data_IF_276235443918
#
_entry.id   IF_276235443918
#
_cell.length_a   1.000
_cell.length_b   1.000
_cell.length_c   1.000
_cell.angle_alpha   90.00
_cell.angle_beta   90.00
_cell.angle_gamma   90.00
#
_symmetry.space_group_name_H-M   'P 1'
#
loop_
_entity.id
_entity.type
_entity.pdbx_description
1 polymer ?
#
# COMPACT_ATOMS: atom_id res chain seq x y z
N UNK A 1 21.55 28.55 10.09
CA UNK A 1 20.72 28.53 8.83
C UNK A 1 19.68 27.54 8.45
N UNK A 2 18.25 28.42 8.58
CA UNK A 2 17.47 27.01 8.03
C UNK A 2 17.40 26.90 6.37
N UNK A 3 16.81 25.74 5.95
CA UNK A 3 16.61 25.96 4.52
C UNK A 3 15.27 25.84 4.26
N UNK A 4 14.96 25.65 3.17
CA UNK A 4 13.52 26.27 2.87
C UNK A 4 12.65 25.02 1.93
N UNK A 5 11.32 25.24 1.95
CA UNK A 5 10.12 24.37 1.28
C UNK A 5 10.93 24.04 0.45
N UNK A 6 10.93 25.28 -0.82
CA UNK A 6 11.40 24.91 -1.89
C UNK A 6 12.85 24.57 -2.08
N UNK A 7 13.47 24.38 -1.47
CA UNK A 7 14.89 23.55 -1.58
C UNK A 7 14.67 22.67 -1.17
N UNK A 8 13.58 21.84 -0.39
CA UNK A 8 13.24 20.83 -0.44
C UNK A 8 12.66 20.08 -1.25
N UNK A 9 11.74 20.96 -2.27
CA UNK A 9 10.62 20.05 -3.53
C UNK A 9 12.19 20.69 -4.33
N UNK A 10 12.95 21.39 -4.58
CA UNK A 10 14.27 21.01 -5.80
C UNK A 10 15.19 19.78 -5.30
N UNK A 11 15.02 19.34 -4.38
CA UNK A 11 16.22 18.17 -3.82
C UNK A 11 14.87 17.35 -3.98
N UNK A 12 13.57 16.48 -3.95
CA UNK A 12 13.19 15.84 -3.91
C UNK A 12 12.67 15.57 -5.36
N UNK A 13 13.06 16.82 -6.47
CA UNK A 13 12.71 16.36 -8.08
C UNK A 13 13.98 16.06 -8.65
N UNK A 14 14.86 16.46 -7.92
CA UNK A 14 16.65 16.00 -8.48
C UNK A 14 16.44 14.62 -8.40
N UNK A 15 16.41 14.19 -6.79
CA UNK A 15 16.34 13.03 -6.53
C UNK A 15 15.57 11.93 -7.08
N UNK A 16 14.48 12.26 -7.63
CA UNK A 16 13.48 11.38 -8.26
C UNK A 16 14.15 11.32 -9.80
N UNK A 17 13.99 12.52 -10.28
CA UNK A 17 14.46 12.36 -11.90
C UNK A 17 15.94 11.79 -12.21
N UNK A 18 16.90 11.77 -11.38
CA UNK A 18 18.24 11.83 -11.24
C UNK A 18 18.86 12.48 -12.18
N UNK A 19 18.19 13.47 -12.45
CA UNK A 19 18.96 14.72 -13.59
C UNK A 19 18.25 15.78 -13.71
N UNK A 20 18.95 17.40 -13.27
CA UNK A 20 19.12 18.12 -12.81
C UNK A 20 17.81 18.74 -14.04
N UNK A 21 18.51 18.68 -15.19
CA UNK A 21 17.31 19.46 -16.03
C UNK A 21 16.23 18.81 -16.56
N UNK A 22 15.61 17.48 -16.02
CA UNK A 22 14.18 16.90 -16.21
C UNK A 22 13.26 17.57 -14.74
N UNK A 23 14.22 17.73 -14.10
CA UNK A 23 13.59 18.17 -12.43
C UNK A 23 13.87 19.55 -12.45
N UNK A 24 14.79 20.34 -13.29
CA UNK A 24 14.23 21.71 -13.65
C UNK A 24 13.07 22.07 -14.36
N UNK A 25 12.53 21.19 -14.99
CA UNK A 25 11.47 21.38 -16.50
C UNK A 25 10.34 20.78 -15.43
N UNK A 26 10.18 20.00 -14.47
CA UNK A 26 9.42 19.64 -13.67
C UNK A 26 8.95 20.78 -13.19
N UNK A 27 9.71 21.31 -12.41
CA UNK A 27 9.76 22.31 -12.07
C UNK A 27 9.22 24.41 -12.21
N UNK A 28 9.36 23.68 -13.51
CA UNK A 28 8.89 25.03 -14.67
C UNK A 28 10.18 25.97 -14.04
N UNK A 29 11.41 25.53 -14.09
CA UNK A 29 11.88 26.58 -13.91
C UNK A 29 13.70 26.16 -14.69
N UNK A 30 14.30 26.96 -14.85
CA UNK A 30 15.80 26.45 -15.34
C UNK A 30 16.83 25.65 -14.37
N UNK A 31 17.67 25.31 -14.93
CA UNK A 31 18.55 24.00 -14.44
C UNK A 31 19.79 25.15 -13.10
N UNK A 32 20.21 26.06 -13.51
CA UNK A 32 21.25 26.64 -13.19
C UNK A 32 20.42 27.17 -11.68
N UNK A 33 19.07 27.95 -11.53
CA UNK A 33 18.78 28.34 -10.16
C UNK A 33 18.51 26.89 -9.27
N UNK A 34 18.27 26.04 -10.00
CA UNK A 34 17.82 24.79 -8.89
C UNK A 34 19.23 23.87 -8.52
N UNK A 35 20.27 24.26 -9.24
CA UNK A 35 21.36 23.46 -8.94
C UNK A 35 22.03 24.36 -7.87
N UNK A 36 22.02 25.87 -7.45
CA UNK A 36 21.97 26.49 -6.66
C UNK A 36 21.39 26.53 -5.86
N UNK A 37 19.77 25.79 -5.82
CA UNK A 37 19.12 25.63 -4.46
C UNK A 37 19.74 24.61 -3.25
N UNK A 38 20.05 23.53 -4.55
CA UNK A 38 20.87 22.05 -3.88
C UNK A 38 21.99 22.64 -3.09
N UNK A 39 22.74 22.93 -4.20
CA UNK A 39 23.94 23.32 -3.17
C UNK A 39 24.17 24.21 -1.79
N UNK A 40 23.25 25.45 -1.89
CA UNK A 40 22.62 25.73 -0.63
C UNK A 40 22.09 24.83 0.24
N UNK A 41 21.31 24.10 -0.19
CA UNK A 41 20.76 22.99 1.11
C UNK A 41 21.65 21.99 1.72
N UNK A 42 22.45 21.34 0.96
CA UNK A 42 24.06 20.71 0.68
C UNK A 42 24.75 21.49 1.76
N UNK A 43 25.04 22.61 1.78
CA UNK A 43 25.81 23.70 2.48
C UNK A 43 25.01 23.82 4.30
N UNK A 44 23.70 23.81 4.17
CA UNK A 44 22.86 23.79 5.54
C UNK A 44 22.64 22.68 5.64
N UNK A 45 22.68 21.78 5.44
CA UNK A 45 22.46 20.12 6.22
C UNK A 45 23.94 19.68 6.61
N UNK A 46 24.85 20.52 5.77
CA UNK A 46 26.20 19.98 6.38
C UNK A 46 27.07 18.88 5.60
N UNK A 47 25.85 18.28 4.61
CA UNK A 47 26.17 16.75 4.21
C UNK A 47 26.03 16.83 2.67
N UNK A 48 26.75 16.43 1.59
CA UNK A 48 26.36 16.43 0.00
C UNK A 48 25.42 15.39 0.15
N UNK A 49 24.37 15.76 -0.45
CA UNK A 49 23.01 14.70 -0.86
C UNK A 49 23.23 13.90 -1.80
N UNK A 50 23.82 14.32 -2.66
CA UNK A 50 23.65 14.18 -4.01
C UNK A 50 25.37 14.08 -5.14
N UNK A 51 25.60 12.64 -5.58
CA UNK A 51 26.91 12.86 -6.06
C UNK A 51 26.50 13.16 -7.88
N UNK A 52 27.46 13.49 -7.97
CA UNK A 52 27.41 14.29 -9.62
C UNK A 52 28.70 14.34 -10.44
N UNK A 53 27.98 13.31 -11.08
CA UNK A 53 29.60 13.13 -12.10
C UNK A 53 29.02 13.84 -13.96
N UNK A 54 30.03 13.91 -14.84
CA UNK A 54 29.35 14.93 -15.85
C UNK A 54 28.33 13.85 -16.58
N UNK A 55 27.58 12.75 -16.28
CA UNK A 55 26.85 11.83 -16.77
C UNK A 55 25.97 11.15 -15.93
N UNK A 56 25.66 11.22 -14.86
CA UNK A 56 24.76 11.10 -13.86
C UNK A 56 24.61 11.69 -12.15
N UNK A 57 23.71 11.40 -12.04
CA UNK A 57 23.26 12.33 -10.51
C UNK A 57 22.60 10.89 -9.82
N UNK A 58 23.07 10.63 -8.67
CA UNK A 58 22.80 10.00 -7.44
C UNK A 58 22.76 10.51 -5.81
N UNK A 59 21.96 9.51 -5.51
CA UNK A 59 21.75 10.10 -3.72
C UNK A 59 23.00 9.10 -3.40
N UNK A 60 23.81 10.13 -2.30
CA UNK A 60 24.73 9.35 -1.03
C UNK A 60 23.66 8.90 -0.54
N UNK A 61 24.36 8.01 0.65
CA UNK A 61 23.77 7.33 1.70
C UNK A 61 22.86 8.65 2.70
N UNK A 62 23.83 9.64 3.05
CA UNK A 62 23.44 11.11 3.39
C UNK A 62 21.82 11.62 2.85
N UNK A 63 21.97 11.38 1.60
CA UNK A 63 21.12 12.11 0.69
C UNK A 63 19.59 10.67 0.60
N UNK A 64 19.95 9.48 0.57
CA UNK A 64 18.80 8.60 1.09
C UNK A 64 18.07 9.12 2.45
N UNK A 65 18.59 9.05 3.31
CA UNK A 65 18.10 9.06 4.54
C UNK A 65 17.36 10.63 4.38
N UNK A 66 18.14 11.93 4.10
CA UNK A 66 17.76 13.25 3.94
C UNK A 66 16.40 13.42 2.97
N UNK A 67 16.40 11.98 1.96
CA UNK A 67 15.01 12.34 1.08
C UNK A 67 13.64 11.48 1.71
N UNK A 68 14.25 10.80 2.76
CA UNK A 68 12.65 10.46 3.58
C UNK A 68 12.43 11.40 4.53
N UNK A 69 13.30 12.48 4.91
CA UNK A 69 13.32 13.40 5.86
C UNK A 69 12.03 14.65 5.55
N UNK A 70 12.98 14.62 3.97
CA UNK A 70 12.38 15.73 3.02
C UNK A 70 10.94 15.51 2.60
N UNK A 71 10.55 14.50 2.20
CA UNK A 71 9.13 14.17 2.06
C UNK A 71 8.32 14.04 3.21
N UNK A 72 8.61 13.43 4.33
CA UNK A 72 7.83 14.12 5.31
C UNK A 72 7.50 15.35 5.92
N UNK A 73 8.85 16.18 5.40
CA UNK A 73 8.56 17.96 5.93
C UNK A 73 7.50 18.57 5.09
N UNK A 74 7.59 18.55 3.24
CA UNK A 74 6.69 18.69 2.56
C UNK A 74 5.31 17.98 2.70
N UNK A 75 5.28 17.23 3.31
CA UNK A 75 3.50 16.34 3.39
C UNK A 75 3.10 17.34 4.56
N UNK A 76 4.13 17.39 5.33
CA UNK A 76 3.44 18.25 6.68
C UNK A 76 3.53 19.26 6.11
N UNK A 77 4.12 20.10 5.45
CA UNK A 77 4.14 21.63 4.76
C UNK A 77 2.58 21.73 4.12
N UNK A 78 2.46 21.05 3.46
CA UNK A 78 1.35 20.85 2.53
C UNK A 78 0.08 20.75 2.84
N UNK A 79 -0.27 19.67 3.81
CA UNK A 79 -1.02 19.63 5.25
C UNK A 79 -1.36 20.46 5.70
N UNK A 80 -0.75 21.62 6.37
CA UNK A 80 -0.86 22.39 7.31
C UNK A 80 -1.99 23.77 6.65
N UNK A 81 -1.97 24.28 5.57
CA UNK A 81 -3.02 25.20 5.06
C UNK A 81 -4.02 24.13 5.15
N UNK A 82 -4.27 23.01 4.91
CA UNK A 82 -5.67 22.40 4.84
C UNK A 82 -6.20 22.02 6.71
N UNK A 83 -5.04 22.48 7.60
CA UNK A 83 -5.73 21.76 9.15
C UNK A 83 -6.20 23.36 9.44
N UNK A 84 -5.40 24.48 8.87
CA UNK A 84 -6.03 25.69 9.33
C UNK A 84 -7.22 26.35 9.17
N UNK A 85 -7.72 25.61 7.59
CA UNK A 85 -9.03 25.83 7.07
C UNK A 85 -9.97 24.82 7.78
N UNK A 86 -9.80 23.77 8.50
CA UNK A 86 -10.78 22.38 8.81
C UNK A 86 -10.61 23.44 10.47
N UNK A 87 -10.15 23.68 11.42
CA UNK A 87 -10.29 24.43 12.05
C UNK A 87 -10.91 26.11 11.94
N UNK A 88 -11.29 26.83 11.39
CA UNK A 88 -11.67 27.75 10.83
C UNK A 88 -13.40 27.37 10.11
N UNK A 89 -13.23 26.54 9.61
CA UNK A 89 -14.93 26.45 8.67
C UNK A 89 -15.77 24.93 9.94
N UNK A 90 -15.12 24.61 10.83
CA UNK A 90 -15.81 23.74 12.07
C UNK A 90 -16.25 22.50 11.79
N UNK A 91 -16.49 22.28 10.47
CA UNK A 91 -17.28 20.99 9.82
C UNK A 91 -17.02 20.46 8.81
N UNK A 92 -15.72 20.54 7.81
CA UNK A 92 -15.07 20.13 7.10
C UNK A 92 -13.74 19.21 7.69
N UNK A 93 -13.85 17.63 7.38
CA UNK A 93 -12.90 17.18 7.79
C UNK A 93 -12.47 16.54 6.40
N UNK A 94 -11.17 16.45 6.22
CA UNK A 94 -10.65 15.26 4.89
C UNK A 94 -9.58 13.81 5.82
N UNK A 95 -9.91 12.69 5.23
CA UNK A 95 -8.81 11.75 5.80
C UNK A 95 -8.59 11.09 4.68
N UNK A 96 -7.22 10.85 4.26
CA UNK A 96 -6.72 9.85 3.42
C UNK A 96 -6.48 8.55 3.70
N UNK A 97 -7.29 7.77 2.77
CA UNK A 97 -6.86 6.39 3.02
C UNK A 97 -6.31 5.73 2.20
N UNK A 98 -5.08 5.22 2.70
CA UNK A 98 -4.57 3.97 1.51
C UNK A 98 -5.02 2.35 1.87
N UNK A 99 -5.00 2.14 0.48
CA UNK A 99 -5.96 0.69 0.60
C UNK A 99 -5.04 0.39 -0.37
N UNK A 100 -5.10 -1.56 -0.33
CA UNK A 100 -5.06 -2.36 -1.55
C UNK A 100 -5.73 -2.43 -2.41
N UNK A 101 -4.86 -2.95 -3.78
CA UNK A 101 -5.84 -3.28 -4.85
C UNK A 101 -7.07 -4.61 -5.06
N UNK A 102 -6.56 -5.60 -3.73
CA UNK A 102 -7.30 -6.56 -3.23
C UNK A 102 -8.67 -6.50 -2.51
N UNK A 103 -8.66 -5.03 -1.32
CA UNK A 103 -9.03 -4.41 -0.81
C UNK A 103 -10.63 -3.89 -1.48
N UNK A 104 -10.50 -3.66 -2.78
CA UNK A 104 -11.32 -2.97 -3.63
C UNK A 104 -12.62 -4.23 -4.02
N UNK A 105 -12.41 -5.04 -3.81
CA UNK A 105 -13.27 -6.22 -4.19
C UNK A 105 -14.58 -7.18 -3.26
N UNK A 106 -14.63 -5.67 -2.01
CA UNK A 106 -16.13 -5.66 -1.53
C UNK A 106 -15.75 -5.13 -0.31
N UNK A 107 -14.52 -5.02 0.51
CA UNK A 107 -14.64 -4.06 1.85
C UNK A 107 -14.37 -2.67 1.43
N UNK A 108 -13.24 -2.19 0.61
CA UNK A 108 -13.03 -0.07 0.50
C UNK A 108 -14.56 -0.15 0.05
N UNK A 109 -15.45 -0.07 -1.01
CA UNK A 109 -16.75 0.25 -1.16
C UNK A 109 -17.80 -0.05 0.16
N UNK A 110 -18.20 -0.76 0.89
CA UNK A 110 -18.35 -0.76 1.80
C UNK A 110 -18.57 0.11 2.86
N UNK A 111 -17.23 0.60 3.47
CA UNK A 111 -16.26 1.12 4.20
C UNK A 111 -16.70 2.56 3.60
N UNK A 112 -16.91 2.91 2.37
CA UNK A 112 -16.48 4.09 2.04
C UNK A 112 -18.14 4.78 2.11
N UNK A 113 -19.32 3.87 1.95
CA UNK A 113 -21.01 3.95 1.53
C UNK A 113 -20.93 3.90 3.23
N UNK A 114 -20.49 3.84 4.21
CA UNK A 114 -20.97 3.72 5.63
C UNK A 114 -20.27 5.12 5.95
N UNK A 115 -18.99 5.32 6.02
CA UNK A 115 -18.38 6.70 6.05
C UNK A 115 -18.94 7.86 5.61
N UNK A 116 -19.11 8.04 4.54
CA UNK A 116 -20.35 9.16 3.63
C UNK A 116 -21.38 9.19 3.98
N UNK A 117 -22.55 7.53 4.16
CA UNK A 117 -23.60 7.99 5.11
C UNK A 117 -23.45 8.49 6.64
N UNK A 118 -22.31 8.19 7.46
CA UNK A 118 -22.67 8.80 8.73
C UNK A 118 -22.02 10.06 8.89
N UNK A 119 -20.63 10.43 7.90
CA UNK A 119 -19.87 11.23 8.14
C UNK A 119 -19.78 12.33 6.77
N UNK A 120 -21.08 13.05 6.28
CA UNK A 120 -20.68 13.53 5.21
C UNK A 120 -20.06 14.66 4.71
N UNK A 121 -19.50 15.15 6.06
CA UNK A 121 -18.29 16.69 5.72
C UNK A 121 -17.27 16.47 5.98
N UNK A 122 -16.99 14.39 6.20
CA UNK A 122 -15.52 14.25 5.74
C UNK A 122 -14.99 13.77 4.57
N UNK A 123 -14.16 15.01 4.20
CA UNK A 123 -14.34 14.20 2.38
C UNK A 123 -13.06 13.23 2.88
N UNK A 124 -13.17 11.72 1.68
CA UNK A 124 -12.57 10.86 1.50
C UNK A 124 -11.67 10.93 0.61
N UNK A 125 -9.90 10.68 0.80
CA UNK A 125 -9.20 11.04 -0.67
C UNK A 125 -8.20 9.55 -0.49
N UNK A 126 -8.45 8.67 -1.76
CA UNK A 126 -8.35 7.45 -1.82
C UNK A 126 -6.43 7.05 -2.68
N UNK A 127 -6.07 6.54 -1.89
CA UNK A 127 -4.31 6.34 -2.20
C UNK A 127 -4.09 4.50 -2.42
N UNK A 128 -4.27 4.57 -3.88
CA UNK A 128 -3.47 2.90 -3.71
C UNK A 128 -2.48 2.92 -3.68
N UNK A 129 -2.00 1.54 -2.88
CA UNK A 129 -0.49 1.06 -2.67
C UNK A 129 -0.52 -0.26 -1.70
N UNK A 130 0.25 -0.29 -1.53
CA UNK A 130 0.63 -1.80 -0.94
C UNK A 130 1.16 -1.85 0.64
N UNK A 131 0.65 -2.71 1.48
CA UNK A 131 0.79 -2.22 2.59
C UNK A 131 2.10 -2.09 2.83
N UNK A 132 3.12 -2.25 3.01
CA UNK A 132 4.49 -1.59 3.12
C UNK A 132 4.62 -0.15 2.75
N UNK A 133 4.16 0.77 1.53
CA UNK A 133 3.85 2.19 1.22
C UNK A 133 3.01 2.37 2.08
N UNK A 134 1.88 1.80 2.57
CA UNK A 134 0.81 2.35 3.46
C UNK A 134 1.74 2.86 4.86
N UNK A 135 2.84 1.49 5.26
CA UNK A 135 3.36 1.74 6.54
C UNK A 135 3.99 3.12 6.26
N UNK A 136 4.90 2.66 4.89
CA UNK A 136 5.57 4.92 5.15
C UNK A 136 5.04 5.52 5.18
N UNK A 137 3.56 5.49 4.29
CA UNK A 137 3.03 6.65 4.09
C UNK A 137 2.29 7.22 5.46
N UNK A 138 1.71 6.74 6.31
CA UNK A 138 1.63 6.65 7.62
C UNK A 138 2.30 7.35 8.49
N UNK A 139 3.67 6.65 8.62
CA UNK A 139 4.67 7.74 9.21
C UNK A 139 4.81 8.55 8.42
N UNK A 140 4.95 9.07 7.35
CA UNK A 140 5.14 10.11 6.64
C UNK A 140 3.92 11.36 7.03
N UNK A 141 3.06 11.15 7.35
CA UNK A 141 1.27 11.58 7.64
C UNK A 141 1.33 12.13 6.26
N UNK A 142 1.78 11.10 4.76
CA UNK A 142 0.90 11.54 4.06
C UNK A 142 -0.56 10.73 3.50
N UNK A 143 -1.00 9.76 4.55
CA UNK A 143 -1.97 9.42 4.92
C UNK A 143 -2.46 8.98 5.90
N UNK A 144 -3.71 9.07 6.61
CA UNK A 144 -4.04 9.43 7.73
C UNK A 144 -4.88 7.72 8.37
N UNK A 145 -5.49 7.31 6.98
CA UNK A 145 -6.07 5.58 7.72
C UNK A 145 -5.42 4.57 6.52
N UNK A 146 -4.95 3.23 6.84
CA UNK A 146 -4.47 2.23 5.93
C UNK A 146 -5.81 1.03 5.97
N UNK A 147 -5.74 0.55 4.78
CA UNK A 147 -6.29 -0.62 4.58
C UNK A 147 -5.32 -1.73 4.60
N UNK A 148 -4.25 -2.34 5.57
CA UNK A 148 -3.43 -2.72 5.83
C UNK A 148 -3.40 -4.37 6.13
N UNK A 149 -2.21 -4.70 5.79
CA UNK A 149 -2.50 -6.74 6.31
C UNK A 149 -1.41 -6.73 7.15
N UNK A 150 -1.57 -7.69 8.19
CA UNK A 150 -0.35 -7.54 9.02
C UNK A 150 0.85 -8.32 8.50
N UNK A 151 2.16 -8.23 9.61
CA UNK A 151 2.52 -7.97 11.00
C UNK A 151 2.60 -6.04 10.90
N UNK A 152 2.18 -5.75 12.02
CA UNK A 152 2.52 -4.09 12.38
C UNK A 152 3.25 -4.04 13.46
N UNK A 153 3.97 -3.11 13.79
CA UNK A 153 4.47 -2.40 15.34
C UNK A 153 2.97 -2.23 15.70
N UNK A 154 3.06 -2.72 16.93
CA UNK A 154 1.47 -2.27 18.00
C UNK A 154 2.00 -1.33 18.70
N UNK A 155 3.31 -0.89 19.04
CA UNK A 155 3.74 0.65 19.81
C UNK A 155 3.74 1.91 19.09
N UNK A 156 3.69 1.86 17.75
CA UNK A 156 3.55 2.72 16.30
C UNK A 156 2.15 3.27 16.13
N UNK A 157 1.54 1.85 16.09
CA UNK A 157 0.15 1.88 15.05
C UNK A 157 -0.86 1.50 15.91
N UNK A 158 -1.97 2.18 15.70
CA UNK A 158 -3.15 1.38 16.42
C UNK A 158 -3.66 0.91 15.05
N UNK A 159 -4.44 -0.38 15.20
CA UNK A 159 -4.88 -1.70 14.18
C UNK A 159 -6.15 -1.86 14.86
N UNK A 160 -6.77 -2.37 13.49
CA UNK A 160 -8.52 -2.91 14.05
C UNK A 160 -9.07 -4.17 13.22
N UNK A 161 -8.60 -5.01 13.77
CA UNK A 161 -9.58 -6.33 12.49
C UNK A 161 -10.71 -5.72 11.83
N UNK A 162 -10.75 -5.47 10.31
CA UNK A 162 -11.94 -5.21 9.58
C UNK A 162 -12.44 -6.35 9.19
N UNK A 163 -11.89 -7.07 8.35
CA UNK A 163 -12.85 -8.18 8.02
C UNK A 163 -11.60 -9.40 7.50
N UNK A 164 -12.14 -11.06 8.15
CA UNK A 164 -11.33 -12.34 7.77
C UNK A 164 -12.48 -12.84 6.60
N UNK A 165 -11.28 -13.17 5.94
CA UNK A 165 -11.71 -14.37 4.87
C UNK A 165 -10.99 -15.43 4.41
N UNK A 166 -11.35 -16.54 3.75
CA UNK A 166 -10.79 -17.70 3.38
C UNK A 166 -9.83 -17.19 2.07
N UNK A 167 -8.52 -18.33 2.07
CA UNK A 167 -7.70 -18.61 0.70
C UNK A 167 -8.24 -19.34 0.10
N UNK A 168 -8.42 -18.95 -0.89
CA UNK A 168 -9.22 -20.02 -2.32
C UNK A 168 -7.90 -20.19 -2.98
N UNK A 169 -8.00 -21.50 -4.38
CA UNK A 169 -7.20 -21.62 -5.03
C UNK A 169 -7.69 -21.45 -6.22
N UNK A 170 -7.18 -20.46 -7.22
CA UNK A 170 -7.94 -20.47 -8.41
C UNK A 170 -6.75 -21.16 -9.28
N UNK A 171 -7.56 -21.61 -9.79
CA UNK A 171 -7.43 -22.86 -10.88
C UNK A 171 -7.98 -22.34 -12.33
N UNK A 172 -7.33 -23.33 -13.52
CA UNK A 172 -7.97 -23.16 -14.95
C UNK A 172 -8.98 -23.87 -15.45
N UNK A 173 -9.47 -23.68 -16.40
CA UNK A 173 -10.64 -24.82 -17.18
C UNK A 173 -9.45 -26.13 -16.89
N UNK A 174 -11.07 -26.86 -16.55
CA UNK A 174 -11.14 -28.44 -16.42
C UNK A 174 -9.61 -29.06 -15.28
N UNK A 175 -9.11 -27.99 -14.93
CA UNK A 175 -8.41 -28.73 -13.67
C UNK A 175 -8.90 -29.70 -13.03
N UNK A 176 -7.73 -30.31 -12.48
CA UNK A 176 -8.69 -32.06 -12.08
C UNK A 176 -8.85 -31.72 -10.22
N UNK A 177 -8.25 -30.72 -9.72
CA UNK A 177 -8.96 -29.93 -8.39
C UNK A 177 -10.33 -29.59 -8.61
N UNK A 178 -11.17 -29.42 -9.27
CA UNK A 178 -12.38 -29.35 -9.51
C UNK A 178 -13.15 -30.23 -9.70
N UNK A 179 -12.66 -31.45 -9.73
CA UNK A 179 -13.26 -32.79 -9.46
C UNK A 179 -12.99 -33.53 -7.86
N UNK A 180 -12.38 -32.69 -7.26
CA UNK A 180 -12.01 -33.48 -5.74
C UNK A 180 -13.12 -33.97 -5.05
N UNK A 181 -13.94 -33.29 -5.08
CA UNK A 181 -15.49 -33.51 -4.11
C UNK A 181 -15.28 -33.13 -3.08
N UNK A 182 -14.33 -32.46 -2.52
CA UNK A 182 -13.75 -31.94 -1.38
C UNK A 182 -12.94 -31.17 -1.00
N UNK A 183 -12.68 -29.90 -0.32
CA UNK A 183 -11.98 -28.88 -0.47
C UNK A 183 -10.53 -29.54 -0.86
N UNK A 184 -9.17 -28.55 -1.17
CA UNK A 184 -8.35 -29.11 -1.45
C UNK A 184 -7.39 -28.98 -0.29
N UNK A 185 -6.00 -29.80 0.27
CA UNK A 185 -5.25 -29.96 0.99
C UNK A 185 -4.15 -29.09 0.49
N UNK A 186 -2.87 -29.16 1.18
CA UNK A 186 -2.22 -28.78 1.19
C UNK A 186 -1.02 -29.82 0.32
N UNK A 187 -1.20 -31.04 0.12
CA UNK A 187 -0.70 -32.54 -0.35
C UNK A 187 -0.93 -32.14 -1.63
N UNK A 188 -2.51 -32.12 -2.09
CA UNK A 188 -2.60 -31.45 -3.32
C UNK A 188 -1.97 -30.48 -4.73
N UNK A 189 -1.70 -29.90 -3.59
CA UNK A 189 -0.89 -28.76 -4.41
C UNK A 189 0.72 -28.90 -4.30
N UNK A 190 1.04 -29.91 -4.32
CA UNK A 190 2.81 -30.11 -3.39
C UNK A 190 3.78 -30.12 -5.20
N UNK A 191 2.94 -30.57 -6.06
CA UNK A 191 2.97 -30.54 -8.09
C UNK A 191 2.65 -29.92 -8.41
N UNK A 192 1.74 -28.64 -8.21
CA UNK A 192 1.28 -28.20 -8.91
C UNK A 192 2.08 -26.81 -9.34
N UNK A 193 2.17 -26.40 -10.75
CA UNK A 193 2.97 -25.32 -11.38
C UNK A 193 2.40 -24.06 -10.25
N UNK A 194 3.23 -23.18 -9.42
CA UNK A 194 2.26 -21.79 -8.72
C UNK A 194 2.54 -20.28 -9.47
N UNK A 195 1.93 -19.60 -9.48
CA UNK A 195 1.98 -18.03 -9.74
C UNK A 195 1.90 -17.58 -8.31
N UNK A 196 3.02 -16.95 -7.77
CA UNK A 196 3.42 -16.61 -6.44
C UNK A 196 3.38 -15.16 -6.65
N UNK A 197 2.61 -14.78 -5.06
CA UNK A 197 3.12 -13.84 -4.75
C UNK A 197 4.05 -13.24 -4.54
N UNK A 198 4.33 -11.94 -4.49
CA UNK A 198 5.90 -11.24 -4.51
C UNK A 198 6.20 -11.43 -3.06
N UNK A 199 6.99 -11.75 -3.03
CA UNK A 199 7.68 -11.48 -1.22
C UNK A 199 8.40 -10.45 -0.82
N UNK A 200 7.94 -9.34 -1.44
CA UNK A 200 8.80 -8.13 -1.22
C UNK A 200 7.35 -7.11 -1.44
N UNK A 201 6.52 -6.96 -2.44
CA UNK A 201 5.42 -6.24 -2.57
C UNK A 201 4.29 -7.05 -2.08
N UNK A 202 4.37 -8.08 -2.13
CA UNK A 202 3.03 -8.94 -1.47
C UNK A 202 3.32 -9.64 -0.06
N UNK A 203 4.39 -9.23 0.13
CA UNK A 203 5.03 -10.32 1.31
C UNK A 203 3.76 -11.08 2.30
N UNK A 204 2.36 -10.36 3.28
CA UNK A 204 1.51 -11.19 3.82
C UNK A 204 1.03 -12.32 3.17
N UNK A 205 0.37 -12.18 1.88
CA UNK A 205 0.20 -13.28 1.05
C UNK A 205 1.38 -14.51 0.69
N UNK A 206 2.50 -13.70 0.23
CA UNK A 206 3.59 -15.06 0.17
C UNK A 206 3.70 -15.54 1.31
N UNK A 207 4.04 -14.89 2.48
CA UNK A 207 4.37 -15.71 3.84
C UNK A 207 3.07 -16.53 4.36
N UNK A 208 1.95 -16.06 4.26
CA UNK A 208 0.66 -16.99 4.61
C UNK A 208 0.42 -18.22 3.58
N UNK A 209 1.25 -17.74 2.28
CA UNK A 209 0.94 -19.15 1.39
C UNK A 209 2.07 -20.51 1.71
N UNK A 210 3.24 -19.81 2.15
CA UNK A 210 4.78 -20.36 1.98
C UNK A 210 3.89 -21.84 3.80
N UNK A 211 3.68 -21.19 4.57
CA UNK A 211 2.93 -21.30 5.92
C UNK A 211 2.26 -23.15 5.69
N UNK A 212 1.13 -22.41 4.51
CA UNK A 212 0.06 -23.22 4.23
C UNK A 212 0.56 -24.31 3.22
N UNK A 213 1.35 -24.20 2.73
CA UNK A 213 1.73 -25.01 1.63
C UNK A 213 2.83 -24.67 1.03
N UNK A 214 3.93 -25.37 1.93
CA UNK A 214 5.51 -24.53 1.34
C UNK A 214 6.21 -24.91 0.46
N UNK A 215 5.52 -25.91 -0.43
CA UNK A 215 6.02 -26.42 -1.77
C UNK A 215 5.83 -25.50 -2.59
N UNK A 216 4.76 -24.36 -2.15
CA UNK A 216 4.47 -23.47 -3.37
C UNK A 216 5.32 -22.64 -4.19
N UNK A 217 6.22 -22.24 -3.05
CA UNK A 217 7.34 -21.26 -3.27
C UNK A 217 8.77 -21.41 -4.17
N UNK A 218 9.17 -22.96 -3.90
CA UNK A 218 9.61 -24.19 -4.94
C UNK A 218 9.52 -23.89 -6.45
N UNK A 219 7.92 -24.61 -6.51
CA UNK A 219 7.11 -24.66 -7.74
C UNK A 219 6.57 -23.18 -8.39
N UNK A 220 7.30 -22.27 -7.70
CA UNK A 220 6.83 -21.11 -8.14
C UNK A 220 7.23 -20.59 -9.83
N UNK A 221 6.49 -20.57 -10.78
CA UNK A 221 6.86 -20.41 -11.90
C UNK A 221 6.56 -19.02 -12.24
N UNK A 222 6.09 -17.89 -12.03
CA UNK A 222 5.74 -16.86 -12.13
C UNK A 222 5.54 -15.65 -10.53
N UNK A 223 6.07 -14.43 -10.30
CA UNK A 223 6.11 -13.90 -9.07
C UNK A 223 5.10 -12.71 -9.13
N UNK A 224 4.42 -12.35 -8.90
CA UNK A 224 3.16 -10.78 -9.02
C UNK A 224 2.91 -10.94 -7.96
N UNK A 225 2.47 -9.02 -7.65
CA UNK A 225 2.19 -8.52 -6.74
C UNK A 225 0.76 -8.54 -6.60
N UNK A 226 -0.05 -8.63 -7.64
CA UNK A 226 -1.47 -7.95 -7.98
C UNK A 226 -2.51 -9.36 -8.29
N UNK A 227 -3.45 -9.25 -7.87
CA UNK A 227 -4.25 -10.84 -7.74
C UNK A 227 -4.96 -10.66 -8.68
N UNK A 228 -5.72 -9.58 -9.66
CA UNK A 228 -5.60 -9.51 -11.03
C UNK A 228 -4.81 -10.10 -11.85
N UNK A 229 -3.83 -9.75 -12.00
CA UNK A 229 -2.81 -10.33 -12.33
C UNK A 229 -2.56 -12.20 -12.81
N UNK A 230 -2.75 -12.11 -11.06
CA UNK A 230 -2.58 -13.43 -10.60
C UNK A 230 -3.42 -14.57 -11.59
N UNK A 231 -5.14 -14.19 -11.48
CA UNK A 231 -5.94 -15.09 -12.11
C UNK A 231 -6.03 -14.64 -13.69
N UNK A 232 -5.14 -13.75 -14.32
CA UNK A 232 -5.07 -13.66 -15.85
C UNK A 232 -4.07 -13.92 -16.16
N UNK A 233 -3.07 -14.74 -15.14
CA UNK A 233 -1.62 -16.15 -15.23
C UNK A 233 -2.62 -17.28 -15.16
N UNK A 234 -3.74 -17.17 -14.89
CA UNK A 234 -4.45 -18.32 -14.55
C UNK A 234 -5.44 -18.78 -15.55
N UNK A 235 -6.03 -18.44 -16.08
CA UNK A 235 -6.65 -18.35 -16.91
C UNK A 235 -5.84 -18.42 -17.84
N UNK A 236 -4.69 -18.04 -17.99
CA UNK A 236 -3.73 -18.64 -19.39
C UNK A 236 -2.80 -20.13 -19.59
N UNK A 237 -3.69 -20.53 -18.24
CA UNK A 237 -2.67 -22.46 -18.04
C UNK A 237 -1.34 -22.01 -17.34
N UNK A 238 -0.77 -20.77 -16.59
CA UNK A 238 0.24 -20.86 -16.26
C UNK A 238 0.47 -21.46 -15.09
N UNK A 239 -0.61 -21.77 -14.55
CA UNK A 239 -0.25 -22.30 -13.07
C UNK A 239 -1.45 -21.98 -12.30
N UNK A 240 -1.82 -22.26 -10.57
CA UNK A 240 -2.69 -22.27 -10.24
C UNK A 240 -2.24 -21.22 -8.89
N UNK A 241 -2.93 -20.63 -8.58
CA UNK A 241 -2.49 -19.13 -7.74
C UNK A 241 -3.69 -19.49 -6.35
N UNK A 242 -2.81 -18.63 -5.04
CA UNK A 242 -3.97 -18.89 -4.23
C UNK A 242 -3.94 -17.03 -3.98
N UNK A 243 -5.72 -17.25 -3.71
CA UNK A 243 -6.17 -15.34 -4.01
C UNK A 243 -7.16 -15.39 -2.54
N UNK A 244 -7.68 -14.58 -1.88
CA UNK A 244 -8.54 -13.81 -0.79
C UNK A 244 -9.84 -14.64 -1.46
N UNK A 245 -11.12 -14.81 -0.67
CA UNK A 245 -11.98 -15.67 -1.41
C UNK A 245 -12.92 -14.19 -1.93
N UNK A 246 -12.30 -12.97 -1.67
CA UNK A 246 -13.24 -12.14 -2.05
C UNK A 246 -12.98 -11.80 -3.67
N UNK A 247 -11.69 -12.37 -3.99
CA UNK A 247 -11.16 -12.76 -5.84
C UNK A 247 -12.15 -13.26 -6.71
N UNK A 248 -12.85 -14.15 -6.04
CA UNK A 248 -13.90 -14.92 -7.00
C UNK A 248 -14.80 -14.47 -7.03
N UNK A 249 -15.48 -12.62 -6.86
CA UNK A 249 -16.54 -11.59 -7.29
C UNK A 249 -15.80 -10.95 -8.58
N UNK A 250 -14.28 -11.41 -9.00
CA UNK A 250 -13.91 -10.75 -10.60
C UNK A 250 -14.44 -11.77 -11.62
N UNK A 251 -15.19 -11.42 -12.02
CA UNK A 251 -15.66 -12.24 -13.27
C UNK A 251 -14.76 -12.46 -14.57
N UNK A 252 -13.56 -13.45 -14.41
CA UNK A 252 -12.43 -14.15 -15.31
C UNK A 252 -12.66 -15.00 -15.84
N UNK A 253 -13.24 -14.63 -17.21
CA UNK A 253 -13.69 -16.48 -17.99
C UNK A 253 -12.36 -17.37 -17.40
N UNK A 254 -12.92 -18.89 -17.51
CA UNK A 254 -11.56 -19.79 -17.57
C UNK A 254 -11.08 -19.71 -16.44
N UNK A 255 -11.30 -19.16 -15.39
CA UNK A 255 -11.03 -18.99 -13.62
C UNK A 255 -12.04 -19.31 -12.94
N UNK A 256 -11.44 -20.56 -12.30
CA UNK A 256 -12.42 -20.98 -10.96
C UNK A 256 -11.88 -21.44 -9.73
N UNK A 257 -12.20 -21.14 -8.76
CA UNK A 257 -12.18 -21.64 -7.51
C UNK A 257 -12.43 -22.38 -6.09
N UNK A 258 -11.37 -23.32 -5.97
CA UNK A 258 -11.50 -24.41 -5.34
C UNK A 258 -11.28 -23.94 -3.63
N UNK A 259 -11.86 -23.95 -2.40
CA UNK A 259 -11.56 -23.62 -1.34
C UNK A 259 -10.45 -24.55 -0.89
N UNK A 260 -9.44 -24.11 -0.29
CA UNK A 260 -8.26 -24.51 0.68
C UNK A 260 -8.88 -25.38 2.09
N UNK A 261 -8.46 -26.18 2.56
CA UNK A 261 -8.54 -26.60 3.80
C UNK A 261 -7.37 -25.84 4.31
N UNK A 262 -7.54 -25.17 5.95
CA UNK A 262 -6.05 -24.34 6.34
C UNK A 262 -6.73 -25.03 8.05
N UNK A 263 -5.27 -24.44 8.41
CA UNK A 263 -5.53 -24.77 10.18
C UNK A 263 -6.24 -23.94 10.89
N UNK A 264 -7.05 -22.45 10.65
CA UNK A 264 -7.89 -21.16 10.60
C UNK A 264 -8.99 -20.84 9.17
N UNK A 265 -10.17 -21.19 10.00
CA UNK A 265 -10.91 -21.29 8.49
C UNK A 265 -11.06 -19.97 7.70
N UNK A 266 -10.08 -18.95 8.31
CA UNK A 266 -10.57 -17.46 7.73
C UNK A 266 -8.95 -16.79 7.58
N UNK A 267 -8.22 -17.52 7.04
CA UNK A 267 -6.95 -17.07 7.65
C UNK A 267 -6.46 -15.24 6.78
N UNK A 268 -7.10 -15.25 5.99
CA UNK A 268 -6.79 -13.52 5.14
C UNK A 268 -7.16 -12.71 6.18
N UNK A 269 -6.50 -11.91 6.60
CA UNK A 269 -7.02 -10.14 7.60
C UNK A 269 -6.44 -8.96 6.50
N UNK A 270 -8.00 -8.79 6.87
CA UNK A 270 -7.51 -6.92 6.55
C UNK A 270 -7.87 -5.58 7.48
N UNK A 271 -7.24 -5.27 8.18
CA UNK A 271 -7.08 -4.38 8.87
C UNK A 271 -6.93 -3.08 8.55
N UNK A 272 -7.74 -1.85 9.54
CA UNK A 272 -7.48 -0.50 9.45
C UNK A 272 -6.39 -0.04 10.22
N UNK A 273 -5.77 0.79 10.11
CA UNK A 273 -4.12 0.84 10.52
C UNK A 273 -4.08 2.34 10.66
N UNK A 274 -3.48 3.07 11.59
CA UNK A 274 -3.30 4.76 11.39
C UNK A 274 -2.40 4.25 12.91
N UNK A 275 -1.54 5.80 12.71
CA UNK A 275 -0.89 6.33 13.65
C UNK A 275 -1.67 6.33 14.74
N UNK A 276 -1.38 5.85 15.91
CA UNK A 276 -1.87 6.20 17.66
C UNK A 276 -1.99 7.54 17.35
N UNK A 277 -0.72 8.45 17.69
CA UNK A 277 -0.56 9.19 18.00
C UNK A 277 -1.06 10.73 16.76
N UNK A 278 -1.76 10.41 16.07
CA UNK A 278 -2.78 11.18 15.22
C UNK A 278 -3.21 12.12 15.37
N UNK A 279 -2.78 14.08 14.95
CA UNK A 279 -3.66 14.51 15.44
C UNK A 279 -4.65 15.47 14.36
N UNK A 280 -5.10 14.43 13.30
CA UNK A 280 -6.54 14.34 12.43
C UNK A 280 -7.92 14.26 13.12
N UNK A 281 -8.22 15.38 13.76
CA UNK A 281 -9.62 15.20 14.17
C UNK A 281 -10.74 14.35 13.33
N UNK A 282 -10.69 14.48 12.05
CA UNK A 282 -11.96 13.94 10.97
C UNK A 282 -11.65 12.54 11.14
N UNK A 283 -9.62 11.58 11.14
CA UNK A 283 -9.51 10.61 11.03
C UNK A 283 -10.14 10.07 12.86
N UNK A 284 -10.01 10.72 13.90
CA UNK A 284 -10.35 10.77 15.45
C UNK A 284 -12.03 9.92 15.04
N UNK A 285 -12.79 10.92 14.67
CA UNK A 285 -14.07 10.86 14.04
C UNK A 285 -15.05 9.39 13.48
N UNK A 286 -13.95 9.41 12.40
CA UNK A 286 -13.93 7.93 11.44
C UNK A 286 -13.64 6.88 12.44
N UNK A 287 -12.62 7.18 13.07
CA UNK A 287 -12.00 5.54 14.34
C UNK A 287 -13.64 5.31 15.21
N UNK A 288 -13.82 6.50 15.98
CA UNK A 288 -15.07 6.54 16.97
C UNK A 288 -16.35 6.01 15.78
N UNK A 289 -16.24 6.75 14.90
CA UNK A 289 -17.89 5.81 14.66
C UNK A 289 -17.34 4.38 13.75
N UNK A 290 -16.43 4.22 13.50
CA UNK A 290 -16.43 2.90 13.42
C UNK A 290 -16.26 1.57 14.32
N UNK A 291 -15.95 1.92 15.97
CA UNK A 291 -15.72 1.66 16.77
C UNK A 291 -17.15 1.18 17.36
N UNK A 292 -18.46 1.71 17.02
CA UNK A 292 -20.05 1.88 17.24
C UNK A 292 -20.10 0.90 16.68
N UNK A 293 -20.09 0.86 15.23
CA UNK A 293 -20.43 0.00 14.18
C UNK A 293 -20.34 -1.08 14.25
N UNK A 294 -20.94 -2.29 14.61
CA UNK A 294 -20.81 -3.49 14.82
C UNK A 294 -20.76 -4.59 13.39
N UNK A 295 -20.41 -3.87 12.60
CA UNK A 295 -20.42 -4.98 11.16
C UNK A 295 -19.10 -5.37 10.99
N UNK A 296 -19.28 -6.44 10.31
CA UNK A 296 -17.66 -6.71 9.57
C UNK A 296 -18.27 -6.09 7.84
N UNK A 297 -16.77 -5.60 7.31
CA UNK A 297 -16.67 -5.25 6.33
C UNK A 297 -16.65 -6.13 5.34
#
# INVERSE_FOLDING_TARGET
MAFTLEQLRGFLAVAEELHFGRAASRLKMTQPPLSRQIQKLERVVGAQLLERDNRHVTLTAAGEVFLAEARRLLSLADSAPELARRVSSGSHGLVRIGFTAASTYGTLGRLIDELDRALPDIHLDLHEMVTREQVAALLNEEVDLGLARPPFDADTFGSRLLHREALLVAVPDGHWLLDLGRDAVAGDLAAERVVMHSPTRARYFYDLVVSMVPTASENAVHTVSQVLTMLWLVAAGRGVAFVPASAARLPIDGVHFVRLETPVPEPVELHLLWMRESRNPALRRVLEHLARVDQEF
#
